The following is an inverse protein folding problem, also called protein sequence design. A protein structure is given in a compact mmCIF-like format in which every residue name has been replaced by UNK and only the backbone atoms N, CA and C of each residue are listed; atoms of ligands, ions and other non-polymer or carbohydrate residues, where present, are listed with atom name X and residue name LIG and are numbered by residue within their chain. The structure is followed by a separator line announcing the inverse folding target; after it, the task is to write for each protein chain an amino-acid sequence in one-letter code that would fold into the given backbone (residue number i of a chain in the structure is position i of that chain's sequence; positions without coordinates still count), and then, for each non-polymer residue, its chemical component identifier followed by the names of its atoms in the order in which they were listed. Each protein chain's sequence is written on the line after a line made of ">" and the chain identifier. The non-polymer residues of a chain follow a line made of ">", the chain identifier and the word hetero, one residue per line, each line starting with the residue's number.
data_IF_010485494069
#
_entry.id   IF_010485494069
#
_cell.length_a   1.000
_cell.length_b   1.000
_cell.length_c   1.000
_cell.angle_alpha   90.00
_cell.angle_beta   90.00
_cell.angle_gamma   90.00
#
_symmetry.space_group_name_H-M   'P 1'
#
loop_
_entity.id
_entity.type
_entity.pdbx_description
1 polymer ?
#
# COMPACT_ATOMS: atom_id res chain seq x y z
N UNK A 1 -56.45 -47.85 -20.83
CA UNK A 1 -55.44 -48.00 -21.19
C UNK A 1 -55.12 -46.37 -21.46
N UNK A 2 -54.58 -45.97 -20.66
CA UNK A 2 -54.06 -44.36 -20.36
C UNK A 2 -52.92 -44.34 -19.99
N UNK A 3 -52.17 -43.95 -21.30
CA UNK A 3 -50.63 -43.73 -22.12
C UNK A 3 -50.09 -42.24 -20.95
N UNK A 4 -49.36 -42.96 -19.93
CA UNK A 4 -48.99 -41.69 -19.27
C UNK A 4 -47.72 -41.11 -19.89
N UNK A 5 -47.55 -40.05 -20.67
CA UNK A 5 -46.65 -39.21 -21.10
C UNK A 5 -46.41 -38.27 -20.07
N UNK A 6 -45.92 -37.89 -18.89
CA UNK A 6 -45.25 -36.90 -18.20
C UNK A 6 -44.61 -36.31 -18.69
N UNK A 7 -44.59 -35.42 -19.57
CA UNK A 7 -43.18 -34.41 -19.76
C UNK A 7 -42.33 -33.92 -19.15
N UNK A 8 -41.06 -34.41 -19.21
CA UNK A 8 -40.24 -34.42 -18.19
C UNK A 8 -39.36 -33.21 -19.65
N UNK A 9 -39.62 -31.94 -19.15
CA UNK A 9 -39.50 -30.68 -19.40
C UNK A 9 -39.34 -29.98 -18.82
N UNK A 10 -38.43 -29.79 -17.84
CA UNK A 10 -37.35 -28.37 -17.33
C UNK A 10 -37.05 -28.76 -16.52
N UNK A 11 -36.40 -29.74 -16.16
CA UNK A 11 -34.79 -29.47 -15.13
C UNK A 11 -33.67 -29.15 -15.21
N UNK A 12 -33.37 -28.92 -16.82
CA UNK A 12 -32.29 -28.75 -17.16
C UNK A 12 -32.09 -27.14 -17.29
N UNK A 13 -32.91 -26.62 -16.96
CA UNK A 13 -32.47 -24.90 -16.68
C UNK A 13 -32.31 -24.93 -15.05
N UNK A 14 -32.81 -25.26 -14.25
CA UNK A 14 -32.34 -25.45 -12.80
C UNK A 14 -31.33 -25.53 -12.24
N UNK A 15 -30.58 -26.98 -13.14
CA UNK A 15 -29.53 -27.74 -13.04
C UNK A 15 -28.03 -26.53 -12.96
N UNK A 16 -28.17 -25.50 -14.00
CA UNK A 16 -26.85 -25.06 -14.82
C UNK A 16 -26.99 -22.88 -13.91
N UNK A 17 -27.57 -23.41 -12.45
CA UNK A 17 -27.42 -21.96 -11.67
C UNK A 17 -26.56 -22.46 -10.70
N UNK A 18 -26.83 -23.74 -10.01
CA UNK A 18 -26.65 -24.49 -9.00
C UNK A 18 -25.08 -24.95 -8.68
N UNK A 19 -24.42 -24.86 -10.10
CA UNK A 19 -23.13 -25.67 -10.04
C UNK A 19 -22.10 -24.53 -10.29
N UNK A 20 -22.87 -23.04 -10.19
CA UNK A 20 -21.46 -22.22 -10.71
C UNK A 20 -20.86 -22.12 -9.53
N UNK A 21 -19.18 -21.48 -9.76
CA UNK A 21 -18.63 -21.42 -8.65
C UNK A 21 -19.00 -19.87 -7.84
N UNK A 22 -18.96 -19.74 -6.69
CA UNK A 22 -19.78 -18.25 -5.78
C UNK A 22 -18.41 -17.53 -6.70
N UNK A 23 -17.18 -17.97 -6.74
CA UNK A 23 -16.35 -16.99 -7.04
C UNK A 23 -15.63 -17.41 -8.24
N UNK A 24 -15.62 -16.46 -9.39
CA UNK A 24 -14.64 -16.55 -10.15
C UNK A 24 -13.53 -16.86 -10.22
N UNK A 25 -13.00 -18.10 -10.99
CA UNK A 25 -11.62 -18.91 -10.79
C UNK A 25 -10.38 -18.18 -10.99
N UNK A 26 -10.51 -16.96 -11.84
CA UNK A 26 -9.76 -15.93 -11.69
C UNK A 26 -9.35 -15.69 -10.05
N UNK A 27 -10.21 -15.36 -9.03
CA UNK A 27 -10.42 -14.85 -7.89
C UNK A 27 -9.74 -15.99 -7.12
N UNK A 28 -10.08 -17.12 -7.41
CA UNK A 28 -9.50 -17.89 -6.33
C UNK A 28 -7.98 -18.84 -6.53
N UNK A 29 -7.54 -18.64 -7.90
CA UNK A 29 -5.92 -19.08 -8.19
C UNK A 29 -5.33 -18.24 -8.21
N UNK A 30 -5.65 -16.71 -7.73
CA UNK A 30 -4.97 -15.82 -7.79
C UNK A 30 -3.99 -15.78 -6.30
N UNK A 31 -2.66 -15.43 -6.95
CA UNK A 31 -1.56 -15.83 -5.76
C UNK A 31 -1.77 -14.91 -4.87
N UNK A 32 -2.42 -14.75 -3.82
CA UNK A 32 -3.25 -13.61 -2.73
C UNK A 32 -2.08 -13.65 -1.34
N UNK A 33 -1.55 -14.64 -1.24
CA UNK A 33 -0.50 -14.47 -0.20
C UNK A 33 0.39 -14.26 -0.75
N UNK A 34 0.73 -14.63 -1.63
CA UNK A 34 2.70 -13.89 -2.28
C UNK A 34 2.34 -12.52 -2.65
N UNK A 35 1.50 -12.06 -3.20
CA UNK A 35 1.05 -10.40 -3.54
C UNK A 35 0.96 -9.73 -2.30
N UNK A 36 0.38 -10.06 -0.76
CA UNK A 36 0.48 -10.05 0.52
C UNK A 36 1.97 -10.06 0.91
N UNK A 37 2.45 -10.71 0.95
CA UNK A 37 4.00 -10.90 0.93
C UNK A 37 4.89 -9.87 0.34
N UNK A 38 4.83 -10.08 -1.07
CA UNK A 38 5.51 -9.00 -2.06
C UNK A 38 4.94 -7.30 -1.43
N UNK A 39 3.89 -6.80 -1.22
CA UNK A 39 3.18 -5.87 -0.44
C UNK A 39 4.22 -5.43 0.92
N UNK A 40 4.32 -6.63 1.90
CA UNK A 40 5.34 -6.09 3.00
C UNK A 40 6.67 -6.14 2.66
N UNK A 41 7.27 -6.56 1.54
CA UNK A 41 8.71 -6.89 1.37
C UNK A 41 8.64 -5.18 0.50
N UNK A 42 8.21 -4.76 -0.17
CA UNK A 42 7.93 -3.57 -0.87
C UNK A 42 8.00 -2.53 0.48
N UNK A 43 7.10 -2.46 1.40
CA UNK A 43 7.40 -1.38 2.09
C UNK A 43 8.56 -1.44 3.53
N UNK A 44 9.05 -2.93 3.35
CA UNK A 44 10.77 -3.12 4.20
C UNK A 44 11.62 -2.47 2.62
N UNK A 45 11.72 -1.93 1.85
CA UNK A 45 11.95 -1.72 0.59
C UNK A 45 12.12 -0.32 0.51
N UNK A 46 11.67 0.49 1.03
CA UNK A 46 11.00 1.58 0.53
C UNK A 46 11.76 2.28 2.34
N UNK A 47 11.31 1.76 3.11
CA UNK A 47 12.19 1.93 4.52
C UNK A 47 13.48 1.80 4.63
N UNK A 48 13.88 0.96 3.79
CA UNK A 48 15.30 1.10 3.59
C UNK A 48 16.24 1.64 2.19
N UNK A 49 15.44 2.23 1.59
CA UNK A 49 15.73 3.04 0.67
C UNK A 49 15.56 3.92 1.12
N UNK A 50 14.84 4.98 2.11
CA UNK A 50 14.77 6.43 2.47
C UNK A 50 16.71 6.05 3.61
N UNK A 51 16.26 4.94 4.51
CA UNK A 51 17.39 5.29 5.77
C UNK A 51 18.80 5.39 4.70
N UNK A 52 18.93 4.61 3.35
CA UNK A 52 20.13 4.89 2.67
C UNK A 52 20.33 6.21 2.28
N UNK A 53 19.02 6.63 1.54
CA UNK A 53 19.18 8.17 0.61
C UNK A 53 19.05 9.34 2.15
N UNK A 54 18.66 8.93 3.14
CA UNK A 54 19.01 10.47 4.30
C UNK A 54 20.28 9.90 4.86
N UNK A 55 20.80 8.90 5.03
CA UNK A 55 22.80 8.37 5.00
C UNK A 55 23.49 9.16 4.50
N UNK A 56 23.17 9.29 2.76
CA UNK A 56 23.53 9.29 1.81
C UNK A 56 23.59 11.71 1.41
N UNK A 57 22.62 11.43 1.44
CA UNK A 57 22.37 13.32 1.86
C UNK A 57 22.67 13.86 2.99
N UNK A 58 23.17 13.32 3.85
CA UNK A 58 23.29 14.15 5.22
C UNK A 58 22.47 15.05 5.68
N UNK A 59 20.96 14.80 5.50
CA UNK A 59 20.25 15.69 6.06
C UNK A 59 20.07 15.46 7.25
N UNK A 60 19.90 16.64 8.49
CA UNK A 60 19.52 16.72 9.57
C UNK A 60 18.13 16.43 9.69
N UNK A 61 17.27 15.04 9.39
CA UNK A 61 16.28 14.79 9.65
C UNK A 61 16.26 13.95 11.10
N UNK A 62 17.21 13.70 12.02
CA UNK A 62 17.87 13.03 13.06
C UNK A 62 19.00 13.34 13.23
N UNK A 63 19.09 13.60 14.54
CA UNK A 63 20.20 14.42 15.44
C UNK A 63 20.86 12.81 15.83
N UNK A 64 22.43 13.63 16.21
CA UNK A 64 23.26 12.58 16.42
C UNK A 64 23.53 11.94 18.00
N UNK A 65 22.76 12.67 18.67
CA UNK A 65 22.65 12.22 20.34
C UNK A 65 21.53 11.17 20.18
N UNK A 66 20.76 11.40 19.34
CA UNK A 66 19.46 10.24 19.36
C UNK A 66 19.48 8.75 19.53
N UNK A 67 18.71 8.25 20.31
CA UNK A 67 19.35 6.37 19.82
C UNK A 67 18.67 5.89 18.80
N UNK A 68 19.07 4.81 18.85
CA UNK A 68 18.93 3.72 17.34
C UNK A 68 17.03 4.02 16.81
N UNK A 69 16.84 3.45 18.28
CA UNK A 69 15.10 3.63 18.37
C UNK A 69 14.18 4.51 17.93
N UNK A 70 15.09 6.18 18.25
CA UNK A 70 14.19 7.39 18.00
C UNK A 70 14.63 7.77 16.31
N UNK A 71 16.37 6.90 16.27
CA UNK A 71 16.45 7.17 14.41
C UNK A 71 15.34 6.61 13.43
N UNK A 72 15.23 5.62 13.98
CA UNK A 72 14.39 4.33 13.63
C UNK A 72 12.44 4.87 13.10
N UNK A 73 12.36 5.24 14.46
CA UNK A 73 10.91 5.70 14.14
C UNK A 73 10.70 7.29 13.78
N UNK A 74 11.61 7.91 13.25
CA UNK A 74 12.14 9.23 12.70
C UNK A 74 11.92 8.85 10.64
N UNK A 75 12.81 7.73 10.47
CA UNK A 75 12.45 7.31 9.36
C UNK A 75 11.21 6.66 8.83
N UNK A 76 10.29 6.27 9.90
CA UNK A 76 9.25 5.54 9.73
C UNK A 76 8.31 6.98 9.07
N UNK A 77 8.40 7.95 10.45
CA UNK A 77 7.82 9.13 9.98
C UNK A 77 8.13 9.95 8.78
N UNK A 78 9.28 9.86 8.08
CA UNK A 78 9.65 10.11 6.62
C UNK A 78 9.08 8.88 5.99
N UNK A 79 8.47 7.65 5.39
CA UNK A 79 7.80 7.00 4.70
C UNK A 79 6.08 7.00 5.14
N UNK A 80 5.71 7.58 6.06
CA UNK A 80 4.18 8.20 6.62
C UNK A 80 4.00 9.08 5.47
N UNK A 81 5.29 10.41 6.02
CA UNK A 81 5.03 12.06 5.09
C UNK A 81 5.32 11.52 3.61
N UNK A 82 6.18 11.13 2.95
CA UNK A 82 6.46 10.23 1.58
C UNK A 82 5.12 9.97 0.74
N UNK A 83 3.88 9.26 1.95
CA UNK A 83 2.88 9.00 1.05
C UNK A 83 1.66 10.12 1.37
N UNK A 84 2.19 10.99 1.86
CA UNK A 84 1.56 11.97 1.97
C UNK A 84 1.15 12.33 3.36
N UNK A 85 0.85 10.81 4.57
CA UNK A 85 0.32 11.22 5.21
C UNK A 85 0.92 11.93 6.65
N UNK A 86 -0.34 12.59 7.27
CA UNK A 86 0.81 13.63 7.89
C UNK A 86 0.84 12.78 9.28
N UNK A 87 2.22 14.16 9.86
CA UNK A 87 2.10 13.36 11.62
C UNK A 87 0.83 14.26 12.16
N UNK A 88 -0.09 13.92 12.91
CA UNK A 88 -0.81 14.40 14.18
C UNK A 88 -0.20 14.68 15.16
N UNK A 89 -0.01 15.91 15.43
CA UNK A 89 1.01 16.34 16.59
C UNK A 89 -0.04 17.00 18.18
N UNK A 90 -0.05 16.59 19.28
CA UNK A 90 -0.67 17.09 20.27
C UNK A 90 -0.45 17.29 21.38
N UNK A 91 -0.30 18.53 21.94
CA UNK A 91 0.90 19.28 22.68
C UNK A 91 -0.61 19.68 23.88
N UNK A 92 -0.23 19.20 24.97
CA UNK A 92 -1.12 19.14 25.63
C UNK A 92 -0.93 19.81 27.08
N UNK A 93 0.25 21.13 27.49
CA UNK A 93 0.47 21.47 28.19
C UNK A 93 1.12 22.96 27.22
N UNK A 94 1.51 23.78 28.18
CA UNK A 94 2.09 25.27 27.74
C UNK A 94 1.30 26.11 26.18
N UNK A 95 2.10 27.33 26.53
CA UNK A 95 1.16 28.32 25.61
C UNK A 95 1.01 27.74 24.38
N UNK A 96 1.74 26.75 23.53
CA UNK A 96 1.50 26.17 22.58
C UNK A 96 0.42 24.51 22.43
N UNK A 97 -0.30 25.14 23.34
CA UNK A 97 -1.29 23.71 23.43
C UNK A 97 -2.13 23.50 22.69
N UNK A 98 -2.61 22.57 21.80
CA UNK A 98 -3.41 22.42 20.14
C UNK A 98 -3.23 21.29 19.91
N UNK A 99 -3.90 20.83 18.88
CA UNK A 99 -3.75 19.86 18.24
C UNK A 99 -3.35 20.23 16.44
N UNK A 100 -2.60 19.87 15.82
CA UNK A 100 -2.33 20.19 14.13
C UNK A 100 -1.44 19.22 13.49
N UNK A 101 -2.05 18.96 12.60
CA UNK A 101 -1.13 18.06 11.17
C UNK A 101 -0.26 18.61 10.77
N UNK A 102 0.70 18.18 10.44
CA UNK A 102 1.65 18.03 9.46
C UNK A 102 2.67 17.14 8.81
N UNK A 103 3.31 17.50 7.94
CA UNK A 103 3.84 16.60 6.84
C UNK A 103 5.47 17.07 7.26
N UNK A 104 6.09 15.94 7.26
CA UNK A 104 7.49 16.10 7.63
C UNK A 104 8.77 16.85 6.35
N UNK A 105 7.72 16.69 4.70
CA UNK A 105 8.36 16.74 3.70
C UNK A 105 7.57 18.09 3.22
N UNK A 106 6.72 18.68 3.59
CA UNK A 106 6.53 19.50 3.15
C UNK A 106 7.10 20.80 4.24
N UNK A 107 7.32 22.15 3.32
CA UNK A 107 7.98 23.22 3.55
C UNK A 107 9.39 23.29 3.73
N UNK A 108 9.58 21.69 3.03
CA UNK A 108 11.25 21.76 3.46
C UNK A 108 12.14 22.14 1.81
N UNK A 109 13.02 22.58 1.39
CA UNK A 109 13.47 22.82 0.29
C UNK A 109 13.59 21.80 -0.84
N UNK A 110 12.69 22.31 -1.83
CA UNK A 110 12.32 21.52 -3.15
C UNK A 110 12.93 20.29 -3.61
N UNK A 111 14.49 20.43 -3.45
CA UNK A 111 15.42 19.06 -3.52
C UNK A 111 15.68 19.37 -2.25
N UNK A 112 15.67 17.75 -1.22
CA UNK A 112 15.54 16.51 -1.86
C UNK A 112 14.31 15.84 -1.47
N UNK A 113 13.21 17.07 -1.24
CA UNK A 113 11.88 16.63 -0.79
C UNK A 113 10.98 15.79 -1.89
N UNK A 114 11.22 16.48 -3.17
CA UNK A 114 10.63 15.40 -4.47
C UNK A 114 11.20 14.11 -4.53
N UNK A 115 12.17 13.71 -3.98
CA UNK A 115 12.97 12.66 -4.64
C UNK A 115 12.17 11.69 -3.18
N UNK A 116 12.03 11.80 -2.12
CA UNK A 116 11.19 10.94 -0.71
C UNK A 116 9.65 10.72 -1.62
N UNK A 117 9.22 11.77 -1.99
CA UNK A 117 8.04 11.35 -2.72
C UNK A 117 7.87 10.85 -3.73
N UNK A 118 8.87 10.90 -4.76
CA UNK A 118 8.88 10.02 -5.93
C UNK A 118 9.50 8.32 -5.47
N UNK A 119 9.97 8.26 -3.93
CA UNK A 119 10.13 7.04 -3.56
C UNK A 119 9.12 6.04 -3.63
N UNK A 120 7.81 6.19 -3.12
CA UNK A 120 7.02 5.70 -2.94
C UNK A 120 6.44 4.91 -4.64
N UNK A 121 6.21 5.65 -4.96
CA UNK A 121 5.56 6.00 -7.08
C UNK A 121 6.16 4.64 -7.72
N UNK A 122 8.06 4.72 -7.47
CA UNK A 122 8.86 4.04 -8.33
C UNK A 122 9.14 3.07 -7.69
N UNK A 123 9.24 2.66 -6.28
CA UNK A 123 8.88 1.44 -5.78
C UNK A 123 7.99 0.85 -5.99
N UNK A 124 6.94 1.24 -6.03
CA UNK A 124 5.07 0.42 -6.14
C UNK A 124 5.18 0.64 -7.52
N UNK A 125 5.34 1.18 -8.37
CA UNK A 125 5.51 0.74 -10.11
C UNK A 125 6.15 -0.44 -10.57
N UNK A 126 7.49 -0.25 -9.73
CA UNK A 126 8.64 -1.73 -10.15
C UNK A 126 8.07 -2.67 -9.34
N UNK A 127 7.26 -3.02 -8.01
CA UNK A 127 6.76 -4.02 -7.51
C UNK A 127 5.77 -4.48 -8.16
N UNK A 128 4.73 -3.64 -8.94
CA UNK A 128 3.73 -4.42 -10.04
C UNK A 128 4.02 -4.95 -10.94
N UNK A 129 4.92 -4.09 -11.86
CA UNK A 129 5.75 -4.50 -12.44
C UNK A 129 5.98 -6.00 -12.69
N UNK A 130 7.23 -5.93 -11.74
CA UNK A 130 8.27 -7.63 -11.32
C UNK A 130 7.18 -8.59 -10.49
N UNK A 131 6.17 -8.11 -10.52
CA UNK A 131 5.17 -9.08 -9.67
C UNK A 131 4.44 -9.48 -11.18
N UNK A 132 3.98 -9.07 -11.85
CA UNK A 132 3.20 -9.83 -13.25
C UNK A 132 4.36 -10.47 -13.85
N UNK A 133 5.65 -9.82 -14.12
CA UNK A 133 6.68 -10.33 -14.96
C UNK A 133 6.96 -12.08 -14.37
N UNK A 134 6.63 -11.85 -13.24
CA UNK A 134 6.96 -13.65 -12.29
C UNK A 134 6.30 -14.73 -12.01
N UNK A 135 5.15 -13.86 -13.13
CA UNK A 135 3.52 -14.73 -12.70
C UNK A 135 3.44 -15.33 -13.99
N UNK A 136 2.69 -16.31 -14.25
CA UNK A 136 1.90 -16.57 -15.43
C UNK A 136 0.60 -16.57 -15.42
N UNK A 137 0.28 -15.91 -15.74
CA UNK A 137 -1.63 -15.09 -15.83
C UNK A 137 -2.33 -16.23 -16.67
N UNK A 138 -3.41 -16.44 -15.96
CA UNK A 138 -4.39 -17.69 -17.18
C UNK A 138 -4.73 -16.22 -18.30
N UNK A 139 -4.85 -17.31 -19.94
CA UNK A 139 -5.00 -16.73 -21.03
C UNK A 139 -6.18 -15.99 -20.86
N UNK A 140 -7.27 -16.57 -20.18
CA UNK A 140 -8.48 -16.00 -20.00
C UNK A 140 -8.90 -14.64 -19.47
N UNK A 141 -8.17 -14.40 -18.80
CA UNK A 141 -7.71 -13.10 -17.95
C UNK A 141 -7.31 -11.59 -18.45
N UNK A 142 -8.19 -10.56 -18.53
CA UNK A 142 -7.90 -9.10 -19.25
C UNK A 142 -6.70 -8.82 -18.30
N UNK A 143 -6.27 -7.88 -18.82
CA UNK A 143 -4.89 -6.95 -18.09
C UNK A 143 -5.49 -6.27 -17.05
N UNK A 144 -7.16 -5.69 -17.36
CA UNK A 144 -7.60 -4.74 -16.84
C UNK A 144 -7.52 -5.69 -15.26
N UNK A 145 -8.55 -6.17 -15.44
CA UNK A 145 -8.69 -7.46 -14.40
C UNK A 145 -7.10 -8.26 -13.32
N UNK A 146 -6.54 -8.29 -13.97
CA UNK A 146 -5.07 -8.69 -13.50
C UNK A 146 -4.64 -7.53 -12.93
N UNK A 147 -4.67 -6.67 -13.20
CA UNK A 147 -4.10 -5.05 -12.71
C UNK A 147 -4.79 -5.09 -11.70
N UNK A 148 -6.19 -5.03 -11.59
CA UNK A 148 -6.83 -4.73 -10.32
C UNK A 148 -6.80 -5.98 -9.23
N UNK A 149 -6.27 -7.29 -9.34
CA UNK A 149 -6.63 -8.08 -8.67
C UNK A 149 -5.11 -8.13 -7.67
N UNK A 150 -3.54 -7.52 -8.86
CA UNK A 150 -2.58 -7.63 -8.16
C UNK A 150 -2.21 -6.01 -7.31
N UNK A 151 -3.23 -5.15 -8.05
CA UNK A 151 -3.18 -3.90 -6.68
C UNK A 151 -4.09 -4.44 -5.48
N UNK A 152 -4.89 -4.91 -5.35
CA UNK A 152 -6.00 -5.21 -4.46
C UNK A 152 -5.28 -6.32 -3.24
N UNK A 153 -4.07 -7.05 -3.77
CA UNK A 153 -3.33 -8.24 -3.32
C UNK A 153 -2.31 -7.48 -2.55
N UNK A 154 -1.91 -5.85 -3.15
CA UNK A 154 -0.77 -5.16 -2.57
C UNK A 154 -1.51 -4.34 -1.31
N UNK A 155 -2.74 -3.55 -1.60
CA UNK A 155 -2.99 -2.74 -1.03
C UNK A 155 -3.50 -3.06 0.13
N UNK A 156 -4.42 -3.99 0.62
CA UNK A 156 -4.84 -4.43 2.05
C UNK A 156 -3.86 -4.90 2.74
N UNK A 157 -2.54 -5.46 2.72
CA UNK A 157 -1.44 -6.00 3.78
C UNK A 157 -0.90 -4.75 3.51
N UNK A 158 -0.86 -3.97 2.44
CA UNK A 158 -0.21 -2.43 2.94
C UNK A 158 -0.46 -1.56 3.39
N UNK A 159 -1.91 -1.24 3.43
CA UNK A 159 -2.79 -0.41 4.29
C UNK A 159 -2.65 -1.34 6.23
N UNK A 160 -3.13 -2.36 6.11
CA UNK A 160 -2.68 -3.25 7.76
C UNK A 160 -1.39 -2.71 8.36
N UNK A 161 -0.29 -3.08 7.80
CA UNK A 161 0.55 -2.38 8.03
C UNK A 161 1.07 -1.38 8.62
N UNK A 162 0.74 -0.03 7.44
CA UNK A 162 1.10 0.96 7.55
C UNK A 162 -0.10 1.70 8.78
N UNK A 163 -1.76 1.12 9.00
CA UNK A 163 -2.52 1.09 10.18
C UNK A 163 -1.53 0.51 11.34
N UNK A 164 -1.25 -0.40 11.31
CA UNK A 164 -0.30 -1.27 12.79
C UNK A 164 0.60 -0.42 12.77
N UNK A 165 1.45 0.41 12.32
CA UNK A 165 2.61 1.46 12.42
C UNK A 165 2.16 2.54 13.10
N UNK A 166 1.16 3.19 12.80
CA UNK A 166 0.31 4.24 13.20
C UNK A 166 0.22 3.87 14.70
N UNK A 167 -0.07 3.06 15.47
CA UNK A 167 -0.36 2.79 16.98
C UNK A 167 0.81 2.40 17.56
N UNK A 168 1.68 1.73 16.80
CA UNK A 168 3.57 1.46 17.25
C UNK A 168 4.00 2.57 17.52
N UNK A 169 4.73 3.62 16.10
CA UNK A 169 5.37 4.22 15.76
C UNK A 169 5.05 5.30 16.61
N UNK A 170 4.88 5.79 17.97
CA UNK A 170 3.56 6.71 18.68
C UNK A 170 5.62 7.56 19.18
N UNK A 171 5.53 8.54 18.69
CA UNK A 171 6.70 9.55 19.61
C UNK A 171 6.10 10.53 20.89
N UNK A 172 6.62 10.57 21.67
CA UNK A 172 6.21 11.08 23.05
C UNK A 172 7.69 11.75 23.63
N UNK A 173 7.35 13.69 23.66
CA UNK A 173 8.36 14.51 23.99
C UNK A 173 7.49 15.15 25.00
N UNK A 174 8.58 15.07 25.76
CA UNK A 174 8.11 15.44 27.48
C UNK A 174 9.43 16.16 27.69
N UNK A 175 8.98 17.49 28.04
CA UNK A 175 10.02 18.67 29.10
C UNK A 175 9.53 19.73 29.60
N UNK A 176 10.42 20.41 30.21
CA UNK A 176 9.84 20.85 31.20
C UNK A 176 9.00 22.10 31.25
N UNK A 177 8.08 22.35 30.15
CA UNK A 177 6.82 23.02 29.67
C UNK A 177 6.18 22.31 29.17
N UNK A 178 6.48 21.60 27.95
CA UNK A 178 5.44 20.88 27.21
C UNK A 178 5.43 19.55 27.30
N UNK A 179 4.43 18.84 27.48
CA UNK A 179 4.28 17.16 26.49
C UNK A 179 3.78 17.60 25.44
N UNK A 180 4.33 16.47 24.24
CA UNK A 180 3.80 16.49 23.10
C UNK A 180 3.90 14.83 22.46
N UNK A 181 2.26 14.59 22.06
CA UNK A 181 2.29 13.34 21.25
C UNK A 181 2.60 13.25 19.97
N UNK A 182 3.12 12.79 19.08
CA UNK A 182 2.80 13.23 17.56
C UNK A 182 2.83 11.23 16.99
N UNK A 183 2.26 11.17 16.12
CA UNK A 183 1.79 9.58 15.57
C UNK A 183 1.14 9.71 14.23
N UNK A 184 1.59 9.05 13.11
CA UNK A 184 1.10 8.99 11.88
C UNK A 184 -0.61 9.40 12.08
N UNK A 185 -0.96 9.96 11.38
CA UNK A 185 -2.99 10.17 11.27
C UNK A 185 -3.57 9.17 10.42
N UNK A 186 -3.70 8.36 11.80
CA UNK A 186 -4.75 6.74 10.90
C UNK A 186 -5.83 7.65 9.82
N UNK A 187 -6.39 7.83 10.01
CA UNK A 187 -7.43 7.90 8.86
C UNK A 187 -6.80 8.33 7.20
N UNK A 188 -5.80 9.51 7.75
CA UNK A 188 -4.75 9.76 6.18
C UNK A 188 -4.21 8.39 6.22
N UNK A 189 -3.65 7.30 7.16
CA UNK A 189 -3.08 6.78 6.77
C UNK A 189 -3.71 5.45 5.74
N UNK A 190 -5.06 5.53 6.13
CA UNK A 190 -5.45 4.54 5.85
C UNK A 190 -6.43 4.83 4.45
N UNK A 191 -6.96 6.43 4.09
CA UNK A 191 -6.86 6.51 2.83
C UNK A 191 -5.14 6.75 1.73
N UNK A 192 -4.04 6.82 2.06
CA UNK A 192 -3.20 7.26 1.53
C UNK A 192 -2.18 5.68 1.42
N UNK A 193 -2.21 5.07 2.20
CA UNK A 193 -1.68 3.77 2.08
C UNK A 193 -2.60 2.96 1.60
N UNK A 194 -3.63 3.11 1.13
CA UNK A 194 -4.62 1.89 0.41
C UNK A 194 -4.44 2.74 -0.92
N UNK A 195 -4.89 4.13 -1.38
CA UNK A 195 -4.41 4.25 -2.77
C UNK A 195 -3.26 4.27 -3.34
N UNK A 196 -1.97 4.44 -2.33
CA UNK A 196 -0.95 4.38 -3.33
C UNK A 196 -0.63 3.40 -4.29
N UNK A 197 -0.62 2.12 -3.29
CA UNK A 197 -0.63 0.71 -4.00
C UNK A 197 -1.34 0.64 -4.89
N UNK A 198 -2.91 0.84 -4.32
CA UNK A 198 -3.98 0.90 -5.36
C UNK A 198 -3.57 1.38 -7.09
N UNK A 199 -3.12 2.32 -6.82
CA UNK A 199 -2.92 3.33 -8.13
C UNK A 199 -1.24 2.43 -8.66
N UNK A 200 -0.58 2.79 -8.27
CA UNK A 200 0.99 2.37 -8.54
C UNK A 200 1.23 1.02 -8.79
N UNK A 201 0.51 0.09 -7.90
CA UNK A 201 0.90 -1.26 -8.38
C UNK A 201 0.02 -1.54 -9.88
N UNK A 202 -1.27 -1.49 -9.80
CA UNK A 202 -1.70 -1.50 -10.66
C UNK A 202 -1.17 -0.90 -12.46
N UNK A 203 -0.70 0.37 -12.09
CA UNK A 203 0.39 0.65 -13.32
C UNK A 203 1.19 0.16 -14.02
N UNK A 204 2.02 -0.65 -13.06
CA UNK A 204 3.03 -0.96 -12.81
C UNK A 204 2.78 -2.34 -13.77
N UNK A 205 1.99 -3.22 -12.93
CA UNK A 205 1.31 -4.68 -13.49
C UNK A 205 1.04 -4.09 -15.11
N UNK A 206 -0.33 -3.31 -15.13
CA UNK A 206 -0.79 -2.92 -16.69
C UNK A 206 0.21 -2.78 -17.69
N UNK A 207 1.39 -1.87 -17.40
CA UNK A 207 2.63 -1.93 -18.02
C UNK A 207 3.78 -3.66 -18.55
N UNK A 208 3.77 -4.21 -17.47
CA UNK A 208 4.30 -5.29 -17.46
C UNK A 208 3.06 -6.32 -18.21
N UNK A 209 2.04 -6.20 -18.17
CA UNK A 209 1.14 -7.10 -18.96
C UNK A 209 1.21 -6.47 -20.74
N UNK A 210 0.83 -5.48 -21.13
CA UNK A 210 1.54 -4.63 -22.24
C UNK A 210 2.50 -5.40 -22.87
N UNK A 211 3.60 -5.44 -22.46
CA UNK A 211 4.85 -5.84 -22.48
C UNK A 211 4.95 -7.03 -23.28
N UNK A 212 4.59 -7.85 -21.78
CA UNK A 212 4.63 -9.43 -22.45
C UNK A 212 3.69 -10.08 -23.25
N UNK A 213 2.85 -9.30 -24.39
CA UNK A 213 1.80 -9.55 -25.20
C UNK A 213 2.21 -8.88 -26.17
N UNK A 214 3.05 -9.18 -26.84
CA UNK A 214 3.33 -8.40 -28.48
C UNK A 214 2.23 -8.56 -29.42
N UNK A 215 1.35 -8.06 -29.94
CA UNK A 215 0.39 -8.41 -31.09
C UNK A 215 -1.23 -7.50 -30.64
N UNK A 216 -1.38 -6.73 -29.80
CA UNK A 216 -2.59 -5.80 -30.00
C UNK A 216 -2.52 -4.78 -29.40
N UNK A 217 -1.86 -3.92 -30.79
CA UNK A 217 -2.04 -2.64 -31.03
C UNK A 217 -2.86 -2.37 -32.53
#
# INVERSE_FOLDING_TARGET
>A
MTDSTTDATDDSAASTAADQPLLKPSLTEFPWLRAALASVGTLAVQYAAIVVALALSGSAVTRAEWSLWQKAVQYVYVVYSAHHVPIATTVSQGVQAGSGLNNLLYGQPFFPAVLFFALPVVVLLAAGFLFERQRTPPVTVGGTEESAMVATGFAIPYVAVGALGSFVFVRRITGETAQAVSAPALLWTLVAMFLFPMVFVAIGTALAYVVSTPGRA
#
